data_IF_797947344166
#
_entry.id   IF_797947344166
#
_cell.length_a   1.000
_cell.length_b   1.000
_cell.length_c   1.000
_cell.angle_alpha   90.00
_cell.angle_beta   90.00
_cell.angle_gamma   90.00
#
_symmetry.space_group_name_H-M   'P 1'
#
loop_
_entity.id
_entity.type
_entity.pdbx_description
1 polymer ?
#
# COMPACT_ATOMS: atom_id res chain seq x y z
N UNK A 1 13.98 24.18 6.59
CA UNK A 1 13.52 23.54 7.91
C UNK A 1 12.20 22.42 7.62
N UNK A 2 11.90 21.35 7.46
CA UNK A 2 11.41 20.13 7.08
C UNK A 2 10.24 19.64 8.10
N UNK A 3 9.06 20.44 7.87
CA UNK A 3 7.88 19.82 9.05
C UNK A 3 7.15 19.11 8.39
N UNK A 4 7.19 18.03 9.24
CA UNK A 4 6.28 16.95 8.99
C UNK A 4 4.63 17.07 8.70
N UNK A 5 4.01 17.15 7.88
CA UNK A 5 3.04 17.53 7.37
C UNK A 5 1.84 16.40 7.61
N UNK A 6 1.49 15.57 8.45
CA UNK A 6 0.52 14.26 8.48
C UNK A 6 -0.91 14.62 9.03
N UNK A 7 -2.24 14.88 8.30
CA UNK A 7 -3.56 15.06 8.77
C UNK A 7 -3.76 13.78 9.99
N UNK A 8 -4.42 14.42 11.50
CA UNK A 8 -4.50 13.39 12.20
C UNK A 8 -5.72 13.02 11.65
N UNK A 9 -5.86 11.67 11.22
CA UNK A 9 -7.42 11.02 11.44
C UNK A 9 -7.24 10.15 12.68
N UNK A 10 -8.53 9.86 13.36
CA UNK A 10 -8.85 10.10 15.07
C UNK A 10 -8.56 8.17 14.87
N UNK A 11 -7.39 7.69 16.05
CA UNK A 11 -7.71 6.78 16.87
C UNK A 11 -7.80 6.05 16.77
N UNK A 12 -6.86 5.10 16.50
CA UNK A 12 -7.13 3.37 17.05
C UNK A 12 -5.79 3.12 17.65
N UNK A 13 -5.74 3.98 19.29
CA UNK A 13 -4.33 3.78 20.39
C UNK A 13 -4.17 2.19 20.49
N UNK A 14 -3.80 1.93 19.60
CA UNK A 14 -3.47 0.30 19.90
C UNK A 14 -1.74 0.33 20.25
N UNK A 15 -1.06 0.18 21.39
CA UNK A 15 0.30 0.50 21.16
C UNK A 15 1.00 -0.24 20.09
N UNK A 16 1.68 0.10 19.50
CA UNK A 16 3.03 -0.12 19.02
C UNK A 16 4.12 -1.52 19.41
N UNK A 17 3.85 -2.05 20.22
CA UNK A 17 4.94 -2.85 21.12
C UNK A 17 4.04 -4.14 21.31
N UNK A 18 2.82 -4.74 20.32
CA UNK A 18 2.65 -6.21 20.63
C UNK A 18 1.64 -6.57 19.19
N UNK A 19 2.52 -6.28 18.53
CA UNK A 19 2.63 -7.25 16.69
C UNK A 19 3.69 -7.83 17.14
N UNK A 20 3.28 -8.88 17.30
CA UNK A 20 4.39 -10.60 17.04
C UNK A 20 5.76 -10.17 16.66
N UNK A 21 6.46 -10.50 17.06
CA UNK A 21 7.82 -9.78 16.63
C UNK A 21 8.11 -10.65 15.41
N UNK A 22 8.40 -9.91 14.03
CA UNK A 22 9.03 -9.85 12.85
C UNK A 22 9.84 -10.61 12.97
N UNK A 23 10.84 -10.81 13.61
CA UNK A 23 12.21 -11.56 13.67
C UNK A 23 12.22 -12.99 14.00
N UNK A 24 10.43 -13.46 14.75
CA UNK A 24 10.29 -14.81 14.93
C UNK A 24 9.86 -15.89 13.98
N UNK A 25 9.18 -14.69 12.68
CA UNK A 25 8.34 -15.73 11.63
C UNK A 25 9.54 -16.09 10.47
N UNK A 26 9.44 -17.84 10.43
CA UNK A 26 10.25 -18.36 9.54
C UNK A 26 10.01 -17.66 7.93
N UNK A 27 11.30 -18.11 7.54
CA UNK A 27 11.41 -17.38 6.48
C UNK A 27 10.55 -17.66 5.43
N UNK A 28 9.84 -18.84 5.15
CA UNK A 28 8.49 -18.94 4.03
C UNK A 28 7.40 -17.86 4.40
N UNK A 29 6.95 -17.85 5.70
CA UNK A 29 5.83 -17.25 6.71
C UNK A 29 6.27 -15.34 6.39
N UNK A 30 7.34 -15.65 6.16
CA UNK A 30 8.30 -13.44 6.08
C UNK A 30 7.78 -13.25 4.86
N UNK A 31 8.28 -13.84 4.07
CA UNK A 31 7.84 -14.06 2.61
C UNK A 31 6.57 -13.90 1.94
N UNK A 32 5.75 -14.97 2.60
CA UNK A 32 4.41 -14.73 2.50
C UNK A 32 3.31 -14.15 3.11
N UNK A 33 4.02 -13.22 4.35
CA UNK A 33 3.56 -12.25 4.70
C UNK A 33 3.45 -10.71 3.99
N UNK A 34 4.62 -10.43 3.50
CA UNK A 34 4.90 -9.36 3.30
C UNK A 34 5.49 -9.25 1.63
N UNK A 35 5.03 -10.33 0.85
CA UNK A 35 5.22 -10.34 -0.80
C UNK A 35 4.51 -9.25 -1.10
N UNK A 36 3.25 -9.43 -0.41
CA UNK A 36 2.02 -8.51 -1.25
C UNK A 36 2.05 -7.15 -0.82
N UNK A 37 2.69 -6.42 -0.37
CA UNK A 37 3.43 -5.41 -0.15
C UNK A 37 3.68 -4.05 -1.53
N UNK A 38 4.00 -5.14 -2.50
CA UNK A 38 4.48 -4.88 -3.39
C UNK A 38 4.18 -5.58 -4.38
N UNK A 39 3.54 -4.46 -5.36
CA UNK A 39 2.55 -4.87 -6.56
C UNK A 39 3.51 -5.77 -7.72
N UNK A 40 3.19 -6.73 -7.70
CA UNK A 40 3.55 -7.86 -8.18
C UNK A 40 5.24 -8.24 -8.29
N UNK A 41 5.99 -8.00 -7.53
CA UNK A 41 7.28 -7.35 -6.58
C UNK A 41 7.83 -8.35 -5.65
N UNK A 42 7.57 -9.83 -4.91
CA UNK A 42 7.81 -10.30 -3.87
C UNK A 42 9.43 -10.41 -3.38
N UNK A 43 10.32 -9.96 -4.93
CA UNK A 43 11.50 -9.82 -4.50
C UNK A 43 11.84 -8.75 -3.50
N UNK A 44 11.46 -7.89 -3.00
CA UNK A 44 11.38 -6.74 -2.44
C UNK A 44 11.07 -7.32 -0.67
N UNK A 45 10.20 -8.49 -1.00
CA UNK A 45 9.90 -9.30 0.65
C UNK A 45 11.23 -10.36 0.85
N UNK A 46 11.50 -10.64 -0.06
CA UNK A 46 12.64 -11.75 -0.47
C UNK A 46 14.42 -11.37 0.33
N UNK A 47 14.38 -10.20 -0.61
CA UNK A 47 15.30 -9.42 -0.28
C UNK A 47 15.94 -8.91 1.45
N UNK A 48 14.84 -8.54 1.67
CA UNK A 48 14.41 -7.98 2.95
C UNK A 48 14.40 -9.11 4.07
N UNK A 49 14.32 -10.31 3.57
CA UNK A 49 14.54 -12.04 4.47
C UNK A 49 15.92 -12.14 4.54
N UNK A 50 16.52 -11.57 3.74
CA UNK A 50 18.18 -11.83 3.80
C UNK A 50 18.84 -11.15 4.59
N UNK A 51 18.73 -10.04 4.98
CA UNK A 51 18.84 -8.61 5.81
C UNK A 51 18.07 -8.71 7.00
N UNK A 52 17.31 -9.75 7.23
CA UNK A 52 16.18 -9.33 8.58
C UNK A 52 16.62 -9.12 9.88
N UNK A 53 16.76 -8.01 10.52
CA UNK A 53 17.42 -7.93 11.60
C UNK A 53 16.68 -6.01 11.97
N UNK A 54 15.41 -6.13 11.47
CA UNK A 54 14.92 -4.75 11.37
C UNK A 54 14.25 -4.26 12.62
N UNK A 55 15.13 -2.83 13.09
CA UNK A 55 14.09 -2.05 14.19
C UNK A 55 12.98 -1.74 13.95
N UNK A 56 12.56 -1.74 12.92
CA UNK A 56 11.06 -1.57 11.93
C UNK A 56 10.82 -2.01 10.55
N UNK A 57 9.89 -2.90 10.18
CA UNK A 57 10.23 -3.63 9.30
C UNK A 57 9.71 -2.89 8.09
N UNK A 58 8.86 -1.70 8.04
CA UNK A 58 9.04 -0.64 6.90
C UNK A 58 10.02 -0.79 5.93
N UNK A 59 10.96 0.14 7.38
CA UNK A 59 12.48 0.66 7.19
C UNK A 59 13.10 -0.76 6.35
N UNK A 60 13.44 -1.74 6.94
CA UNK A 60 13.98 -2.83 6.49
C UNK A 60 13.22 -3.41 4.82
N UNK A 61 12.15 -3.31 4.59
CA UNK A 61 11.51 -3.71 3.38
C UNK A 61 11.84 -2.58 2.06
N UNK A 62 11.83 -1.33 2.34
CA UNK A 62 12.10 -0.17 1.98
C UNK A 62 13.69 -0.12 1.50
N UNK A 63 14.60 -0.17 2.58
CA UNK A 63 16.20 0.24 2.19
C UNK A 63 16.60 -1.25 1.11
N UNK A 64 15.69 -2.19 1.05
CA UNK A 64 16.24 -3.51 -0.09
C UNK A 64 15.94 -2.97 -1.50
N UNK A 65 15.06 -1.66 -1.24
CA UNK A 65 14.45 -0.98 -2.85
C UNK A 65 15.07 0.32 -2.94
N UNK A 66 15.72 0.68 -2.18
CA UNK A 66 17.10 2.09 -2.02
C UNK A 66 17.56 1.55 -2.73
N UNK A 67 18.46 0.19 -2.16
CA UNK A 67 19.50 -0.33 -2.36
C UNK A 67 19.51 -1.00 -4.04
N UNK A 68 18.02 -1.49 -4.81
CA UNK A 68 17.93 -2.23 -5.60
C UNK A 68 18.67 -1.27 -6.77
N UNK A 69 19.03 -2.11 -8.02
CA UNK A 69 19.49 -1.46 -9.35
C UNK A 69 18.47 -0.53 -9.88
N UNK A 70 19.05 0.34 -10.43
CA UNK A 70 18.13 1.26 -10.92
C UNK A 70 17.15 0.44 -12.12
N UNK A 71 17.38 -0.82 -12.58
CA UNK A 71 16.25 -1.49 -13.65
C UNK A 71 15.25 -1.87 -12.53
N UNK A 72 15.80 -2.58 -11.73
CA UNK A 72 14.66 -3.23 -10.07
C UNK A 72 13.96 -2.55 -9.98
N UNK A 73 14.23 -1.08 -9.68
CA UNK A 73 13.24 0.00 -9.47
C UNK A 73 12.28 0.37 -10.22
N UNK A 74 12.68 0.74 -11.38
CA UNK A 74 11.89 0.90 -12.33
C UNK A 74 11.38 0.06 -13.01
N UNK A 75 11.52 -1.75 -12.35
CA UNK A 75 10.52 -2.68 -12.67
C UNK A 75 9.35 -2.88 -11.83
N UNK A 76 9.79 -2.53 -10.58
CA UNK A 76 8.92 -2.11 -9.45
C UNK A 76 8.02 -0.96 -9.48
N UNK A 77 8.01 0.10 -10.37
CA UNK A 77 7.46 1.18 -10.81
C UNK A 77 6.40 0.61 -11.94
N UNK A 78 6.95 0.30 -12.53
CA UNK A 78 6.08 -0.60 -13.98
C UNK A 78 5.20 -1.79 -13.70
N UNK A 79 5.57 -2.21 -12.39
CA UNK A 79 4.69 -3.28 -11.86
C UNK A 79 3.40 -2.89 -11.43
N UNK A 80 3.35 -1.35 -11.00
CA UNK A 80 2.17 -0.63 -10.45
C UNK A 80 0.89 -0.83 -11.12
N UNK A 81 -0.29 -0.57 -11.57
CA UNK A 81 -1.21 -0.39 -12.07
C UNK A 81 -1.21 0.86 -12.44
N UNK A 82 -1.57 1.36 -13.82
CA UNK A 82 -2.10 2.90 -14.16
C UNK A 82 -3.20 3.20 -13.32
N UNK A 83 -3.20 4.54 -12.55
CA UNK A 83 -4.58 4.93 -11.98
C UNK A 83 -5.39 5.84 -13.09
N UNK A 84 -6.52 5.02 -12.63
CA UNK A 84 -7.74 5.44 -13.50
C UNK A 84 -7.76 4.59 -15.14
N UNK A 85 -6.11 3.89 -15.11
CA UNK A 85 -6.37 2.92 -15.89
C UNK A 85 -7.32 2.02 -16.64
N UNK A 86 -7.35 1.48 -17.82
CA UNK A 86 -8.30 0.40 -18.16
C UNK A 86 -7.90 -1.13 -17.39
N UNK A 87 -7.28 -1.26 -16.61
CA UNK A 87 -6.87 -2.00 -15.51
C UNK A 87 -8.32 -1.91 -14.63
N UNK A 88 -8.07 -0.73 -14.34
CA UNK A 88 -9.19 0.08 -13.30
C UNK A 88 -11.05 -0.35 -13.48
N UNK A 89 -11.16 -0.11 -15.25
CA UNK A 89 -12.05 -0.33 -15.62
C UNK A 89 -12.49 -2.15 -16.12
N UNK A 90 -11.77 -2.69 -16.30
CA UNK A 90 -11.49 -4.30 -16.51
C UNK A 90 -11.73 -4.90 -15.43
N UNK A 91 -11.50 -4.45 -14.19
CA UNK A 91 -11.18 -5.34 -12.83
C UNK A 91 -10.18 -6.00 -12.83
N UNK A 92 -9.50 -6.19 -13.65
CA UNK A 92 -7.78 -6.58 -13.13
C UNK A 92 -6.84 -6.09 -12.21
N UNK A 93 -7.27 -4.97 -11.86
CA UNK A 93 -6.10 -4.96 -10.48
C UNK A 93 -6.42 -5.80 -9.26
N UNK A 94 -4.71 -5.92 -8.87
CA UNK A 94 -5.07 -6.70 -7.46
C UNK A 94 -5.85 -6.29 -6.16
N UNK A 95 -6.35 -7.59 -5.68
CA UNK A 95 -7.60 -6.66 -4.18
C UNK A 95 -6.63 -5.28 -3.40
N UNK A 96 -5.40 -5.18 -3.20
CA UNK A 96 -5.18 -4.18 -2.64
C UNK A 96 -5.38 -2.81 -3.66
N UNK A 97 -4.74 -3.09 -5.08
CA UNK A 97 -4.82 -2.02 -5.84
C UNK A 97 -6.32 -1.43 -6.05
N UNK A 98 -7.09 -2.29 -6.13
CA UNK A 98 -8.73 -2.52 -5.98
C UNK A 98 -8.89 -1.89 -4.71
N UNK A 99 -9.07 -1.60 -3.74
CA UNK A 99 -9.29 -0.88 -2.70
C UNK A 99 -8.70 0.20 -2.43
N UNK A 100 -7.47 0.50 -3.12
CA UNK A 100 -6.65 1.63 -2.66
C UNK A 100 -7.69 2.54 -3.77
N UNK A 101 -7.98 2.30 -5.24
CA UNK A 101 -8.24 2.86 -6.16
C UNK A 101 -9.99 3.22 -6.15
N UNK A 102 -10.75 2.14 -5.61
CA UNK A 102 -11.98 2.39 -4.92
C UNK A 102 -12.19 3.14 -3.70
N UNK A 103 -11.64 3.46 -3.44
CA UNK A 103 -11.50 4.42 -1.85
C UNK A 103 -10.73 5.69 -2.45
N UNK A 104 -10.36 6.12 -3.63
CA UNK A 104 -9.61 7.45 -3.97
C UNK A 104 -11.02 7.92 -4.97
N UNK A 105 -12.02 7.68 -5.00
CA UNK A 105 -13.66 8.43 -5.28
C UNK A 105 -12.74 8.44 -7.12
N UNK A 106 -11.76 8.26 -7.63
CA UNK A 106 -11.83 8.06 -9.06
C UNK A 106 -12.93 7.29 -10.21
N UNK A 107 -13.52 6.35 -9.33
CA UNK A 107 -14.65 5.95 -9.38
C UNK A 107 -15.70 7.27 -10.39
N UNK A 108 -15.36 8.51 -9.81
CA UNK A 108 -16.70 10.14 -10.40
C UNK A 108 -15.92 10.98 -11.24
N UNK A 109 -14.68 10.23 -11.62
CA UNK A 109 -13.97 10.98 -12.92
C UNK A 109 -15.51 11.21 -14.20
N UNK A 110 -15.79 12.90 -13.89
CA UNK A 110 -16.60 13.07 -15.25
C UNK A 110 -15.65 12.84 -16.18
N UNK A 111 -16.42 12.48 -17.85
CA UNK A 111 -15.84 12.68 -19.14
C UNK A 111 -14.31 13.19 -19.37
N UNK A 112 -14.72 14.36 -19.41
CA UNK A 112 -13.52 15.47 -19.63
C UNK A 112 -12.57 15.16 -18.69
N UNK A 113 -12.76 14.85 -17.41
CA UNK A 113 -11.39 14.53 -16.19
C UNK A 113 -11.11 13.44 -16.42
N UNK A 114 -11.68 12.33 -17.06
CA UNK A 114 -11.09 11.64 -17.40
C UNK A 114 -10.50 11.11 -18.24
N UNK A 115 -11.06 11.94 -20.12
CA UNK A 115 -9.98 12.07 -21.01
C UNK A 115 -8.72 12.89 -20.43
N UNK A 116 -8.95 14.00 -19.57
CA UNK A 116 -7.52 14.81 -19.30
C UNK A 116 -6.77 13.85 -18.67
N UNK A 117 -6.78 12.99 -17.74
CA UNK A 117 -6.45 11.80 -16.65
C UNK A 117 -5.47 11.03 -17.58
N UNK A 118 -6.53 10.44 -18.58
CA UNK A 118 -6.03 9.36 -19.81
C UNK A 118 -4.89 9.96 -20.49
N UNK A 119 -4.86 11.41 -20.93
CA UNK A 119 -4.08 12.34 -21.53
C UNK A 119 -2.30 12.01 -21.40
N UNK A 120 -3.02 12.58 -19.77
CA UNK A 120 -1.52 12.90 -19.13
C UNK A 120 -1.23 11.23 -18.75
N UNK A 121 -1.53 10.83 -18.51
CA UNK A 121 -0.73 9.36 -18.27
C UNK A 121 -0.08 8.95 -19.49
N UNK A 122 -0.37 8.92 -20.49
CA UNK A 122 -0.01 8.68 -21.77
C UNK A 122 1.15 10.00 -22.12
N UNK A 123 1.28 10.97 -21.85
CA UNK A 123 2.42 11.76 -21.94
C UNK A 123 3.13 11.30 -20.71
N UNK A 124 3.10 11.24 -19.91
CA UNK A 124 3.97 10.62 -18.60
C UNK A 124 4.39 9.06 -19.07
N UNK A 125 3.78 8.38 -19.42
CA UNK A 125 4.50 7.06 -19.93
C UNK A 125 5.62 7.52 -21.18
N UNK A 126 5.04 8.45 -22.07
CA UNK A 126 5.71 8.55 -23.27
C UNK A 126 7.38 8.93 -22.93
N UNK A 127 7.23 10.28 -21.78
CA UNK A 127 8.43 11.07 -21.09
C UNK A 127 9.17 9.95 -20.37
N UNK A 128 8.75 8.96 -19.44
CA UNK A 128 9.71 8.41 -18.08
C UNK A 128 9.61 7.16 -18.84
N UNK A 129 8.69 6.47 -19.40
CA UNK A 129 8.63 5.29 -19.98
C UNK A 129 8.14 3.72 -18.85
N UNK A 130 7.48 4.26 -17.52
CA UNK A 130 7.03 3.86 -16.70
C UNK A 130 5.20 4.88 -16.74
N UNK A 131 4.58 3.92 -15.62
CA UNK A 131 3.37 4.55 -15.45
C UNK A 131 3.40 5.43 -14.19
N UNK A 132 2.45 6.43 -14.12
CA UNK A 132 2.46 7.11 -12.86
C UNK A 132 1.84 6.42 -11.88
N UNK A 133 3.01 6.56 -10.96
CA UNK A 133 2.29 6.19 -9.37
C UNK A 133 2.60 7.25 -8.26
N UNK A 134 1.16 7.23 -7.56
CA UNK A 134 0.60 7.71 -6.64
C UNK A 134 -0.48 7.35 -5.70
N UNK A 135 0.66 7.75 -4.32
CA UNK A 135 -0.30 7.14 -2.89
C UNK A 135 -1.69 7.98 -2.48
N UNK A 136 -2.84 7.22 -3.44
CA UNK A 136 -4.18 7.78 -3.94
C UNK A 136 -4.82 7.84 -2.61
N UNK A 137 -4.95 7.21 -1.24
CA UNK A 137 -5.15 7.40 -0.17
C UNK A 137 -5.08 8.80 0.44
N UNK A 138 -3.55 8.91 -0.05
CA UNK A 138 -3.71 10.36 0.92
C UNK A 138 -3.89 11.86 -0.02
N UNK A 139 -4.28 11.72 -0.81
CA UNK A 139 -5.06 13.04 -2.42
C UNK A 139 -6.38 12.49 -2.33
N UNK A 140 -6.57 13.59 -2.57
CA UNK A 140 -7.97 13.78 -3.54
C UNK A 140 -7.76 14.15 -4.91
N UNK A 141 -8.97 13.87 -5.72
CA UNK A 141 -8.98 13.91 -7.28
C UNK A 141 -7.97 15.35 -7.79
N UNK A 142 -8.60 16.39 -7.45
CA UNK A 142 -7.71 17.56 -7.58
C UNK A 142 -6.38 17.61 -7.80
N UNK A 143 -6.06 16.84 -6.40
CA UNK A 143 -3.81 16.74 -6.02
C UNK A 143 -4.04 15.75 -6.95
N UNK A 144 -4.22 14.88 -7.19
CA UNK A 144 -4.13 13.31 -8.27
C UNK A 144 -3.49 14.00 -9.59
N UNK A 145 -4.63 15.02 -10.01
CA UNK A 145 -4.31 15.42 -11.43
C UNK A 145 -3.04 16.46 -11.25
N UNK A 146 -2.99 17.70 -10.00
CA UNK A 146 -2.31 18.45 -10.04
C UNK A 146 -0.70 17.49 -10.11
N UNK A 147 -0.95 16.32 -8.76
CA UNK A 147 0.58 15.67 -8.96
C UNK A 147 1.17 15.70 -10.10
N UNK A 148 -0.06 15.10 -11.21
CA UNK A 148 0.56 14.19 -12.11
C UNK A 148 0.90 15.18 -12.94
N UNK A 149 0.60 16.15 -13.34
CA UNK A 149 0.97 17.63 -13.87
C UNK A 149 2.43 18.10 -13.80
N UNK A 150 2.59 18.27 -12.32
CA UNK A 150 3.92 18.43 -11.84
C UNK A 150 5.13 18.01 -11.99
N UNK A 151 4.72 16.54 -12.13
CA UNK A 151 5.51 15.64 -11.73
C UNK A 151 5.97 15.35 -13.58
N UNK A 152 5.28 15.34 -14.58
CA UNK A 152 5.34 15.50 -15.54
C UNK A 152 6.76 16.64 -16.58
N UNK A 153 7.03 17.70 -15.17
CA UNK A 153 7.72 18.57 -15.49
C UNK A 153 9.31 18.29 -15.18
N UNK A 154 9.53 16.84 -14.16
CA UNK A 154 10.61 16.92 -13.49
C UNK A 154 11.37 15.77 -14.17
N UNK A 155 12.81 15.74 -14.14
CA UNK A 155 13.73 14.81 -14.81
C UNK A 155 13.42 13.23 -14.59
N UNK A 156 13.71 12.14 -15.32
CA UNK A 156 13.39 11.06 -15.28
C UNK A 156 14.80 10.43 -14.10
N UNK A 157 15.12 11.06 -13.85
CA UNK A 157 16.21 10.05 -12.20
C UNK A 157 15.32 10.77 -11.24
N UNK A 158 15.15 12.22 -11.05
CA UNK A 158 13.99 12.87 -9.98
C UNK A 158 12.83 11.96 -10.00
N UNK A 159 12.18 11.50 -10.83
CA UNK A 159 11.21 10.78 -11.17
C UNK A 159 11.23 9.55 -10.72
N UNK A 160 11.66 9.12 -10.97
CA UNK A 160 11.96 7.41 -10.67
C UNK A 160 12.09 7.92 -8.63
N UNK A 161 12.70 8.61 -8.58
CA UNK A 161 12.94 9.02 -6.79
C UNK A 161 11.61 9.14 -6.07
N UNK A 162 10.97 10.26 -6.83
CA UNK A 162 9.19 10.57 -7.09
C UNK A 162 8.39 9.32 -6.48
N UNK A 163 8.80 8.30 -7.39
CA UNK A 163 7.76 7.31 -7.80
C UNK A 163 8.17 6.23 -6.60
N UNK A 164 9.39 5.92 -6.31
CA UNK A 164 9.83 5.36 -5.23
C UNK A 164 9.05 5.17 -3.70
N UNK A 165 9.51 6.74 -3.13
CA UNK A 165 8.73 7.47 -2.65
C UNK A 165 7.18 7.27 -2.12
N UNK A 166 6.66 7.54 -3.58
CA UNK A 166 5.14 6.87 -3.29
C UNK A 166 4.56 5.75 -3.16
N UNK A 167 5.63 4.39 -3.91
CA UNK A 167 5.11 3.37 -3.62
C UNK A 167 5.94 3.21 -1.93
N UNK A 168 6.59 4.01 -1.58
CA UNK A 168 7.11 3.58 0.34
C UNK A 168 5.72 3.97 1.06
N UNK A 169 4.81 5.25 0.80
CA UNK A 169 3.35 5.44 1.03
C UNK A 169 2.24 4.52 0.90
N UNK A 170 2.33 3.74 -0.26
CA UNK A 170 1.31 2.77 -0.33
C UNK A 170 2.12 1.19 0.22
N UNK A 171 3.16 0.71 0.46
CA UNK A 171 3.72 -0.08 1.35
C UNK A 171 3.32 -0.02 2.52
N UNK A 172 3.56 1.29 3.14
CA UNK A 172 3.33 1.89 4.45
C UNK A 172 1.50 1.49 5.20
N UNK A 173 0.87 1.88 4.41
CA UNK A 173 -0.64 2.10 4.14
C UNK A 173 -0.87 0.27 4.38
N UNK A 174 -0.95 -0.72 3.44
CA UNK A 174 -0.60 -2.02 3.32
C UNK A 174 -0.35 -2.89 4.53
N UNK A 175 0.82 -2.31 4.92
CA UNK A 175 1.54 -2.71 6.29
C UNK A 175 0.46 -2.87 7.37
N UNK A 176 0.12 -1.58 7.26
CA UNK A 176 -0.96 -0.73 8.87
C UNK A 176 -1.86 -1.77 8.34
N UNK A 177 -2.47 -1.77 7.23
CA UNK A 177 -3.86 -2.89 7.04
C UNK A 177 -3.48 -4.65 7.31
N UNK A 178 -2.24 -4.66 7.29
CA UNK A 178 -1.95 -6.52 7.74
C UNK A 178 -2.55 -6.80 9.12
N UNK A 179 -3.57 -7.96 9.53
CA UNK A 179 -3.26 -7.89 10.61
C UNK A 179 -2.00 -8.36 11.57
N UNK A 180 -2.16 -8.22 12.59
CA UNK A 180 -0.98 -8.69 13.50
C UNK A 180 -0.41 -10.08 13.55
N UNK A 181 0.80 -9.93 13.34
CA UNK A 181 1.82 -11.67 13.54
C UNK A 181 1.56 -12.31 14.79
N UNK A 182 0.84 -13.30 14.59
CA UNK A 182 0.57 -14.39 15.86
C UNK A 182 1.40 -15.51 15.33
N UNK A 183 2.74 -15.56 16.40
CA UNK A 183 3.09 -17.18 15.51
C UNK A 183 2.11 -18.33 15.59
N UNK A 184 1.85 -19.27 14.95
CA UNK A 184 0.80 -19.95 14.68
C UNK A 184 0.61 -20.69 15.82
N UNK A 185 -0.71 -21.44 15.53
CA UNK A 185 -1.04 -22.30 16.77
C UNK A 185 -2.16 -21.77 18.01
N UNK A 186 -2.10 -20.78 18.17
CA UNK A 186 -2.57 -19.59 19.45
C UNK A 186 -3.21 -18.59 18.96
N UNK A 187 -3.55 -18.63 18.09
CA UNK A 187 -4.39 -17.77 17.10
C UNK A 187 -5.98 -17.63 17.49
N UNK A 188 -6.36 -16.94 18.52
CA UNK A 188 -7.82 -17.10 19.36
C UNK A 188 -8.75 -17.15 18.31
N UNK A 189 -9.35 -18.81 17.81
CA UNK A 189 -10.20 -18.28 16.61
C UNK A 189 -11.16 -17.11 16.24
N UNK A 190 -12.01 -16.82 15.22
CA UNK A 190 -12.87 -15.89 15.32
C UNK A 190 -13.93 -15.49 16.06
N UNK A 191 -14.45 -17.01 16.88
CA UNK A 191 -15.32 -17.27 17.92
C UNK A 191 -14.59 -17.08 19.70
N UNK A 192 -13.46 -17.29 19.65
CA UNK A 192 -12.80 -16.98 20.82
C UNK A 192 -12.43 -14.84 20.91
N UNK A 193 -12.01 -14.67 20.01
CA UNK A 193 -12.35 -13.06 19.89
C UNK A 193 -13.48 -12.22 20.14
N UNK A 194 -14.82 -12.96 19.89
CA UNK A 194 -16.25 -12.29 20.40
C UNK A 194 -16.16 -13.01 21.72
N UNK A 195 -15.44 -13.47 22.16
CA UNK A 195 -15.76 -13.94 23.79
C UNK A 195 -14.89 -12.64 24.57
N UNK A 196 -13.54 -12.39 24.50
CA UNK A 196 -12.97 -11.39 25.01
C UNK A 196 -13.57 -10.00 24.55
N UNK A 197 -14.74 -9.94 24.31
CA UNK A 197 -15.49 -8.38 24.07
C UNK A 197 -16.09 -7.72 25.13
N UNK A 198 -16.13 -9.00 26.23
CA UNK A 198 -17.47 -8.69 27.81
C UNK A 198 -16.80 -8.06 29.00
N UNK A 199 -15.47 -8.83 29.26
CA UNK A 199 -15.29 -8.76 30.33
C UNK A 199 -13.43 -7.91 30.83
N UNK A 200 -12.90 -7.79 29.62
CA UNK A 200 -11.78 -6.96 29.87
C UNK A 200 -11.50 -5.58 28.63
N UNK A 201 -11.91 -4.63 28.27
CA UNK A 201 -10.68 -4.11 27.65
C UNK A 201 -12.12 -2.76 27.41
N UNK A 202 -11.62 -1.68 27.62
CA UNK A 202 -12.05 -0.08 27.58
C UNK A 202 -11.67 -0.08 26.07
N UNK A 203 -12.54 0.17 24.91
CA UNK A 203 -12.40 0.89 23.98
C UNK A 203 -12.07 0.20 22.69
N UNK A 204 -12.28 -1.00 22.33
CA UNK A 204 -12.43 -2.06 21.17
C UNK A 204 -13.85 -1.65 20.55
N UNK A 205 -14.35 -1.22 19.33
CA UNK A 205 -15.51 -0.69 18.36
C UNK A 205 -16.01 -1.69 18.03
N UNK A 206 -16.95 -2.49 18.03
CA UNK A 206 -17.41 -3.77 17.08
C UNK A 206 -17.48 -3.71 15.49
N UNK A 207 -16.88 -2.57 14.81
CA UNK A 207 -16.92 -2.55 13.35
C UNK A 207 -16.94 -3.49 12.29
N UNK A 208 -15.68 -4.69 12.95
CA UNK A 208 -15.35 -5.14 11.58
C UNK A 208 -15.85 -6.36 11.40
N UNK A 209 -16.80 -6.93 12.22
CA UNK A 209 -17.90 -8.29 11.41
C UNK A 209 -19.15 -7.86 11.10
N UNK A 210 -18.87 -8.19 9.42
CA UNK A 210 -20.56 -8.43 8.83
C UNK A 210 -20.49 -9.97 8.52
N UNK A 211 -21.67 -10.42 8.97
CA UNK A 211 -22.01 -12.03 9.03
C UNK A 211 -22.20 -11.90 7.64
N UNK A 212 -22.18 -12.45 6.09
CA UNK A 212 -22.83 -12.78 5.22
C UNK A 212 -23.67 -13.45 5.12
N UNK A 213 -25.14 -13.00 5.07
CA UNK A 213 -26.32 -13.92 5.11
C UNK A 213 -26.36 -14.79 3.94
N UNK A 214 -26.30 -16.08 4.02
CA UNK A 214 -26.62 -16.94 2.98
C UNK A 214 -28.24 -17.11 3.50
N UNK A 215 -29.32 -17.34 2.36
CA UNK A 215 -30.25 -17.48 2.12
C UNK A 215 -30.70 -19.17 1.91
N UNK A 216 -31.27 -19.61 2.41
CA UNK A 216 -31.78 -21.02 2.09
C UNK A 216 -32.73 -21.16 1.46
#
# INVERSE_FOLDING_TARGET
MAGTWWPRRSRCKARTHERGDDRELGDATFVARYRDLFEYSPWAAERALRRRRFDNVYRGLMQVVYDASPEDQVALIRAHPELAGNAAIDRTLTEASAAEQASAVLDRLGESQFKRFHALNQAYRHRFGFSFVLCVLLHDKAGSLTALEQRLEASRSAEITTAIAEIGKIVHLRLEALPCAWPNSNAPSPATCNAWTRAAMPGCNRACIRPGTSTT
#
